data_IF_678029479397
#
_entry.id   IF_678029479397
#
_cell.length_a   1.000
_cell.length_b   1.000
_cell.length_c   1.000
_cell.angle_alpha   90.00
_cell.angle_beta   90.00
_cell.angle_gamma   90.00
#
_symmetry.space_group_name_H-M   'P 1'
#
loop_
_entity.id
_entity.type
_entity.pdbx_description
1 polymer ?
#
# COMPACT_ATOMS: atom_id res chain seq x y z
N UNK A 1 13.73 3.54 -9.77
CA UNK A 1 12.99 3.39 -10.36
C UNK A 1 12.04 1.91 -10.30
N UNK A 2 10.35 2.00 -10.14
CA UNK A 2 10.20 0.58 -10.53
C UNK A 2 9.77 0.22 -11.37
N UNK A 3 9.45 -0.91 -11.77
CA UNK A 3 9.32 -1.77 -13.50
C UNK A 3 7.59 -1.29 -12.70
N UNK A 4 6.93 -1.69 -14.65
CA UNK A 4 5.70 -2.13 -14.44
C UNK A 4 5.30 -3.44 -13.56
N UNK A 5 5.99 -4.45 -14.16
CA UNK A 5 5.77 -6.00 -13.58
C UNK A 5 6.11 -6.18 -11.87
N UNK A 6 6.92 -4.72 -11.03
CA UNK A 6 7.15 -4.99 -9.76
C UNK A 6 6.01 -4.26 -9.26
N UNK A 7 5.27 -3.59 -9.83
CA UNK A 7 4.25 -2.44 -9.34
C UNK A 7 2.98 -3.51 -9.40
N UNK A 8 3.03 -3.94 -10.68
CA UNK A 8 1.60 -5.24 -10.84
C UNK A 8 1.71 -6.19 -9.72
N UNK A 9 3.22 -6.76 -9.11
CA UNK A 9 3.39 -7.75 -8.34
C UNK A 9 2.54 -7.07 -7.13
N UNK A 10 3.23 -6.19 -6.51
CA UNK A 10 2.89 -5.32 -5.37
C UNK A 10 1.28 -5.03 -5.20
N UNK A 11 1.00 -4.80 -6.58
CA UNK A 11 -0.78 -4.23 -6.40
C UNK A 11 -1.92 -5.13 -6.39
N UNK A 12 -0.80 -6.28 -6.80
CA UNK A 12 -1.46 -7.76 -6.85
C UNK A 12 -2.02 -8.60 -5.34
N UNK A 13 -0.36 -8.54 -4.67
CA UNK A 13 -0.38 -9.11 -3.40
C UNK A 13 -1.72 -7.69 -2.06
N UNK A 14 -1.74 -6.39 -2.61
CA UNK A 14 -2.32 -5.86 -1.79
C UNK A 14 -3.81 -5.41 -1.81
N UNK A 15 -4.11 -6.03 -3.12
CA UNK A 15 -5.06 -6.20 -3.12
C UNK A 15 -6.13 -7.42 -2.65
N UNK A 16 -5.42 -8.35 -2.68
CA UNK A 16 -5.35 -10.13 -2.03
C UNK A 16 -5.74 -10.16 -0.91
N UNK A 17 -4.50 -9.19 -0.57
CA UNK A 17 -4.54 -9.30 1.06
C UNK A 17 -5.82 -8.70 1.42
N UNK A 18 -6.20 -7.43 1.26
CA UNK A 18 -7.42 -6.61 0.91
C UNK A 18 -8.60 -7.26 1.38
N UNK A 19 -8.88 -8.20 0.53
CA UNK A 19 -9.82 -9.27 -0.06
C UNK A 19 -9.87 -10.45 1.12
N UNK A 20 -8.77 -11.01 1.77
CA UNK A 20 -8.86 -11.83 2.85
C UNK A 20 -9.00 -11.17 3.84
N UNK A 21 -8.73 -9.90 4.53
CA UNK A 21 -8.76 -9.59 5.80
C UNK A 21 -10.22 -8.91 5.76
N UNK A 22 -10.80 -8.30 4.70
CA UNK A 22 -12.37 -8.31 4.34
C UNK A 22 -13.37 -9.48 4.98
N UNK A 23 -12.80 -10.72 4.43
CA UNK A 23 -13.16 -11.78 4.49
C UNK A 23 -13.40 -12.60 5.92
N UNK A 24 -12.11 -12.61 6.84
CA UNK A 24 -11.67 -12.92 7.63
C UNK A 24 -12.50 -11.66 8.81
N UNK A 25 -12.96 -10.08 8.24
CA UNK A 25 -13.62 -9.17 9.32
C UNK A 25 -12.73 -8.50 10.19
N UNK A 26 -11.11 -8.87 9.50
CA UNK A 26 -10.04 -7.79 10.04
C UNK A 26 -9.97 -6.00 9.63
N UNK A 27 -10.73 -6.01 8.68
CA UNK A 27 -10.80 -4.61 7.93
C UNK A 27 -12.41 -4.43 7.80
N UNK A 28 -12.94 -3.66 8.40
CA UNK A 28 -14.87 -3.17 8.68
C UNK A 28 -14.63 -2.67 7.02
N UNK A 29 -14.00 -1.90 6.09
CA UNK A 29 -14.06 -1.40 5.30
C UNK A 29 -12.97 -1.80 4.01
N UNK A 30 -13.35 -1.79 2.42
CA UNK A 30 -12.59 -1.54 1.54
C UNK A 30 -11.39 -0.23 1.51
N UNK A 31 -10.46 -0.45 2.20
CA UNK A 31 -9.71 0.88 1.39
C UNK A 31 -9.30 1.13 0.49
N UNK A 32 -9.62 2.95 0.66
CA UNK A 32 -9.65 3.31 -0.41
C UNK A 32 -8.64 3.66 -1.48
N UNK A 33 -8.94 4.33 -2.53
CA UNK A 33 -7.46 4.37 -3.56
C UNK A 33 -6.60 4.75 -3.17
N UNK A 34 -5.92 5.87 -2.37
CA UNK A 34 -4.76 6.15 -1.74
C UNK A 34 -4.36 5.13 -0.86
N UNK A 35 -5.05 4.83 0.19
CA UNK A 35 -4.57 4.15 1.34
C UNK A 35 -4.01 2.66 0.33
N UNK A 36 -4.83 1.79 -0.49
CA UNK A 36 -4.22 0.83 -1.33
C UNK A 36 -2.41 1.60 -1.85
N UNK A 37 -2.35 2.61 -2.63
CA UNK A 37 -1.72 3.47 -3.20
C UNK A 37 -0.34 3.16 -2.28
N UNK A 38 -0.78 3.76 -0.72
CA UNK A 38 0.10 3.85 -0.20
C UNK A 38 0.74 2.68 0.67
N UNK A 39 -0.03 1.25 0.32
CA UNK A 39 -0.12 0.15 1.41
C UNK A 39 0.79 -0.72 0.20
N UNK A 40 1.09 -0.30 -1.39
CA UNK A 40 1.78 -0.81 -2.58
C UNK A 40 3.25 -0.04 -2.37
N UNK A 41 3.26 1.23 -1.82
CA UNK A 41 4.36 1.92 -2.12
C UNK A 41 5.14 1.61 -1.24
N UNK A 42 4.75 1.02 0.01
CA UNK A 42 5.59 0.50 1.19
C UNK A 42 6.13 -0.88 1.06
N UNK A 43 5.50 -1.48 -0.04
CA UNK A 43 5.49 -3.07 0.10
C UNK A 43 7.14 -2.55 -1.05
N UNK A 44 6.61 -1.90 -1.72
CA UNK A 44 7.65 -2.15 -3.11
C UNK A 44 9.26 -1.42 -2.50
N UNK A 45 9.14 -0.57 -1.42
CA UNK A 45 9.97 0.17 -0.43
C UNK A 45 10.67 -0.97 0.45
N UNK A 46 9.63 -1.59 1.17
CA UNK A 46 10.19 -3.18 1.99
C UNK A 46 11.08 -3.89 1.25
N UNK A 47 10.48 -4.60 -0.48
CA UNK A 47 11.20 -5.08 -1.01
C UNK A 47 12.43 -4.89 -1.50
N UNK A 48 12.15 -3.52 -1.78
CA UNK A 48 14.01 -2.94 -2.49
C UNK A 48 14.81 -2.98 -1.35
N UNK A 49 14.49 -2.95 -0.13
CA UNK A 49 15.79 -2.88 1.15
C UNK A 49 15.88 -1.36 1.33
N UNK A 50 15.38 -0.92 1.27
CA UNK A 50 15.79 0.61 1.85
C UNK A 50 15.70 1.00 2.81
N UNK A 51 16.89 1.87 3.21
CA UNK A 51 17.67 2.29 4.44
C UNK A 51 16.45 3.55 4.80
N UNK A 52 16.03 4.16 3.85
CA UNK A 52 15.48 5.28 4.34
C UNK A 52 14.00 5.50 3.02
N UNK A 53 12.54 6.26 3.66
CA UNK A 53 11.68 6.22 2.37
C UNK A 53 11.24 7.69 2.66
N UNK A 54 11.12 8.43 1.94
CA UNK A 54 10.80 9.75 2.02
C UNK A 54 9.11 9.77 1.32
N UNK A 55 8.33 9.91 2.60
CA UNK A 55 6.87 10.17 2.10
C UNK A 55 6.41 10.96 2.43
N UNK A 56 5.79 11.60 1.08
CA UNK A 56 4.96 13.37 1.09
C UNK A 56 3.31 12.63 1.32
N UNK A 57 3.13 13.18 2.83
CA UNK A 57 1.59 13.58 2.97
C UNK A 57 0.41 13.37 1.83
N UNK A 58 -0.37 12.76 1.46
CA UNK A 58 -1.52 12.90 0.30
C UNK A 58 -2.58 14.68 0.64
N UNK A 59 -2.79 14.83 2.07
CA UNK A 59 -3.61 15.47 2.55
C UNK A 59 -3.68 16.00 3.76
N UNK A 60 -3.10 17.04 4.19
CA UNK A 60 -2.72 17.28 5.38
C UNK A 60 -1.86 16.64 6.17
N UNK A 61 -2.22 15.06 7.32
CA UNK A 61 -1.18 14.44 7.86
C UNK A 61 -1.62 13.85 9.09
N UNK A 62 -2.59 14.35 9.93
CA UNK A 62 -2.93 13.68 11.08
C UNK A 62 -3.75 11.97 10.61
N UNK A 63 -4.66 12.35 9.82
CA UNK A 63 -5.38 11.21 9.13
C UNK A 63 -5.19 10.57 7.46
N UNK A 64 -3.99 10.91 7.02
CA UNK A 64 -3.33 10.34 6.27
C UNK A 64 -2.93 9.06 6.18
N UNK A 65 -2.83 8.61 4.50
CA UNK A 65 -2.14 7.12 4.47
C UNK A 65 -0.81 6.84 5.13
N UNK A 66 -0.28 8.01 4.41
CA UNK A 66 1.23 7.92 4.78
C UNK A 66 1.86 7.71 6.19
#
# INVERSE_FOLDING_TARGET
EITEEKFASAATLVRETCGELLSNRHLKYRPTFFEQMTAIALRCFADAGIDLAILETGMGGRLDAT
#
